data_IF_845544953955
#
_entry.id   IF_845544953955
#
_cell.length_a   1.000
_cell.length_b   1.000
_cell.length_c   1.000
_cell.angle_alpha   90.00
_cell.angle_beta   90.00
_cell.angle_gamma   90.00
#
_symmetry.space_group_name_H-M   'P 1'
#
loop_
_entity.id
_entity.type
_entity.pdbx_description
1 polymer ?
#
# COMPACT_ATOMS: atom_id res chain seq x y z
N UNK A 1 9.68 51.41 -9.74
CA UNK A 1 8.64 49.96 -8.91
C UNK A 1 10.06 49.61 -7.98
N UNK A 2 9.66 50.27 -6.67
CA UNK A 2 10.84 49.59 -5.49
C UNK A 2 10.37 48.12 -5.69
N UNK A 3 11.73 47.07 -5.84
CA UNK A 3 11.35 45.61 -5.89
C UNK A 3 10.97 45.42 -4.00
N UNK A 4 9.75 45.21 -4.02
CA UNK A 4 9.25 44.68 -2.67
C UNK A 4 9.91 43.21 -2.15
N UNK A 5 10.26 43.47 -0.93
CA UNK A 5 11.42 42.37 -0.93
C UNK A 5 10.31 41.22 -0.38
N UNK A 6 10.75 40.25 -0.68
CA UNK A 6 9.96 38.65 -0.61
C UNK A 6 9.48 38.63 0.94
N UNK A 7 10.39 39.34 1.79
CA UNK A 7 9.53 39.43 3.25
C UNK A 7 8.47 40.20 3.19
N UNK A 8 8.61 41.14 2.99
CA UNK A 8 7.66 42.45 3.13
C UNK A 8 6.20 41.98 2.61
N UNK A 9 6.29 41.00 1.40
CA UNK A 9 5.15 40.59 0.64
C UNK A 9 4.77 39.51 1.33
N UNK A 10 5.38 38.27 2.27
CA UNK A 10 4.77 37.57 3.18
C UNK A 10 4.24 37.95 4.16
N UNK A 11 4.50 39.06 4.87
CA UNK A 11 4.02 39.64 6.28
C UNK A 11 2.89 40.24 5.88
N UNK A 12 2.39 40.85 4.31
CA UNK A 12 1.36 41.88 4.18
C UNK A 12 -0.27 40.63 3.75
N UNK A 13 0.64 39.62 2.91
CA UNK A 13 -0.31 38.98 1.99
C UNK A 13 -0.77 37.92 2.46
N UNK A 14 0.36 36.88 3.35
CA UNK A 14 0.43 35.66 3.56
C UNK A 14 0.29 35.21 5.32
N UNK A 15 1.09 35.95 6.32
CA UNK A 15 1.09 36.01 7.06
C UNK A 15 -0.62 36.27 8.01
N UNK A 16 -1.22 37.54 7.21
CA UNK A 16 -2.48 37.87 8.24
C UNK A 16 -3.53 36.62 8.25
N UNK A 17 -3.64 35.45 7.39
CA UNK A 17 -4.24 34.72 6.46
C UNK A 17 -3.59 33.27 7.16
N UNK A 18 -2.39 32.90 7.47
CA UNK A 18 -1.46 31.44 7.60
C UNK A 18 -1.38 31.58 9.63
N UNK A 19 -1.07 32.66 9.60
CA UNK A 19 -0.69 32.34 11.30
C UNK A 19 -1.56 32.15 12.20
N UNK A 20 -2.75 33.31 11.84
CA UNK A 20 -4.20 32.47 12.70
C UNK A 20 -4.53 31.14 12.70
N UNK A 21 -4.70 30.58 11.03
CA UNK A 21 -4.47 28.77 10.81
C UNK A 21 -3.75 28.43 11.87
N UNK A 22 -2.26 28.41 11.24
CA UNK A 22 -0.79 27.62 11.90
C UNK A 22 -1.10 27.87 13.76
N UNK A 23 -2.03 28.67 14.49
CA UNK A 23 -2.53 28.91 15.88
C UNK A 23 -3.22 27.92 16.04
N UNK A 24 -4.73 27.90 15.65
CA UNK A 24 -5.63 26.88 15.70
C UNK A 24 -5.71 25.41 15.24
N UNK A 25 -4.65 25.25 14.21
CA UNK A 25 -4.12 24.08 14.08
C UNK A 25 -3.05 23.64 14.75
N UNK A 26 -2.36 24.30 15.75
CA UNK A 26 -1.15 23.87 16.73
C UNK A 26 -2.02 23.50 18.38
N UNK A 27 -3.51 24.38 18.50
CA UNK A 27 -4.49 24.26 19.17
C UNK A 27 -4.66 22.50 19.15
N UNK A 28 -5.66 23.00 18.01
CA UNK A 28 -6.35 21.33 17.70
C UNK A 28 -5.66 19.82 18.04
N UNK A 29 -4.06 20.26 17.71
CA UNK A 29 -3.29 19.60 17.79
C UNK A 29 -2.49 19.18 18.86
N UNK A 30 -2.86 19.91 19.66
CA UNK A 30 -2.81 19.81 21.55
C UNK A 30 -3.73 19.07 22.12
N UNK A 31 -4.61 19.40 21.62
CA UNK A 31 -6.16 18.75 22.19
C UNK A 31 -6.40 17.38 22.28
N UNK A 32 -5.80 17.28 20.81
CA UNK A 32 -5.92 15.72 19.92
C UNK A 32 -4.99 14.24 20.82
N UNK A 33 -6.01 14.07 21.20
CA UNK A 33 -5.05 12.58 21.71
C UNK A 33 -4.97 11.48 21.38
N UNK A 34 -5.16 11.26 19.90
CA UNK A 34 -5.00 10.79 19.09
C UNK A 34 -4.15 10.91 17.73
N UNK A 35 -2.67 11.32 18.05
CA UNK A 35 -1.72 12.09 17.34
C UNK A 35 -1.38 11.12 15.87
N UNK A 36 -1.97 9.76 16.14
CA UNK A 36 -1.73 9.36 14.29
C UNK A 36 -2.89 9.31 13.63
N UNK A 37 -3.95 10.41 14.00
CA UNK A 37 -5.28 10.60 13.08
C UNK A 37 -5.13 12.16 12.58
N UNK A 38 -4.36 12.84 14.01
CA UNK A 38 -4.96 14.46 12.92
C UNK A 38 -3.34 14.92 11.52
N UNK A 39 -3.98 15.37 10.59
CA UNK A 39 -3.27 15.39 9.54
C UNK A 39 -2.85 17.36 9.54
N UNK A 40 -1.52 18.26 10.18
CA UNK A 40 -2.38 18.96 10.14
C UNK A 40 -2.20 19.59 8.85
N UNK A 41 -1.74 19.47 7.22
CA UNK A 41 -1.76 20.13 6.20
C UNK A 41 -2.98 20.05 5.57
N UNK A 42 -3.76 18.42 5.76
CA UNK A 42 -5.08 18.67 6.02
C UNK A 42 -5.86 19.63 6.45
N UNK A 43 -5.76 19.91 7.77
CA UNK A 43 -6.63 20.83 8.66
C UNK A 43 -6.14 22.19 8.12
N UNK A 44 -4.52 22.59 7.69
CA UNK A 44 -4.90 24.17 7.15
C UNK A 44 -5.08 24.47 5.92
N UNK A 45 -5.16 23.12 4.86
CA UNK A 45 -6.46 23.14 3.38
C UNK A 45 -7.31 23.68 3.86
N UNK A 46 -8.17 22.85 4.64
CA UNK A 46 -9.49 23.13 5.08
C UNK A 46 -9.53 24.54 5.65
N UNK A 47 -8.58 24.73 6.55
CA UNK A 47 -8.94 25.99 7.24
C UNK A 47 -8.33 27.32 6.13
N UNK A 48 -7.71 27.24 5.70
CA UNK A 48 -7.57 27.97 4.62
C UNK A 48 -8.67 28.33 3.17
N UNK A 49 -9.16 27.14 3.36
CA UNK A 49 -10.47 27.38 1.84
C UNK A 49 -11.03 28.18 2.51
N UNK A 50 -11.45 27.80 3.80
CA UNK A 50 -12.63 28.44 4.55
C UNK A 50 -12.97 29.57 4.99
N UNK A 51 -11.64 30.10 5.62
CA UNK A 51 -11.24 31.92 5.63
C UNK A 51 -10.80 32.04 4.77
N UNK A 52 -10.45 31.97 3.80
CA UNK A 52 -10.34 32.79 2.28
C UNK A 52 -11.56 34.73 2.37
N UNK A 53 -10.78 35.32 2.82
CA UNK A 53 -11.91 36.47 2.43
C UNK A 53 -12.44 36.83 0.95
N UNK A 54 -11.77 36.72 0.11
CA UNK A 54 -12.62 36.53 -1.16
C UNK A 54 -13.58 36.22 -1.09
N UNK A 55 -13.85 34.90 -0.84
CA UNK A 55 -15.22 34.36 -0.86
C UNK A 55 -15.71 33.60 0.19
N UNK A 56 -16.81 34.23 0.52
CA UNK A 56 -18.11 33.76 1.68
C UNK A 56 -19.06 32.54 1.59
N UNK A 57 -19.27 32.29 2.19
CA UNK A 57 -19.98 30.96 2.47
C UNK A 57 -19.24 29.53 2.69
N UNK A 58 -18.51 29.13 3.09
CA UNK A 58 -17.37 28.25 3.09
C UNK A 58 -17.72 27.75 4.29
N UNK A 59 -18.23 27.76 5.43
CA UNK A 59 -17.44 27.21 6.84
C UNK A 59 -18.34 25.65 6.99
N UNK A 60 -19.20 25.48 6.55
CA UNK A 60 -19.32 24.17 6.21
C UNK A 60 -18.94 22.82 5.41
N UNK A 61 -17.94 23.67 4.72
CA UNK A 61 -17.24 22.72 3.89
C UNK A 61 -16.05 21.98 4.17
N UNK A 62 -16.57 20.84 4.02
CA UNK A 62 -15.49 19.33 4.37
C UNK A 62 -14.06 19.13 3.48
N UNK A 63 -12.60 19.01 3.61
CA UNK A 63 -11.68 18.97 2.90
C UNK A 63 -12.14 18.06 1.89
N UNK A 64 -12.70 17.02 1.77
CA UNK A 64 -12.94 15.96 0.32
C UNK A 64 -14.03 16.62 -0.25
N UNK A 65 -14.49 18.05 -0.25
CA UNK A 65 -15.39 18.50 -1.03
C UNK A 65 -15.03 19.24 -1.49
N UNK A 66 -13.96 19.67 -1.15
CA UNK A 66 -12.63 21.09 -1.79
C UNK A 66 -12.65 20.37 -3.03
N UNK A 67 -12.94 21.66 -4.00
CA UNK A 67 -12.93 20.98 -5.69
C UNK A 67 -11.54 20.61 -5.96
N UNK A 68 -10.38 21.34 -6.03
CA UNK A 68 -9.20 20.60 -6.51
C UNK A 68 -8.71 20.03 -5.34
N UNK A 69 -9.01 19.30 -4.34
CA UNK A 69 -8.86 18.43 -3.34
C UNK A 69 -9.51 17.11 -4.12
N UNK A 70 -10.70 16.54 -4.08
CA UNK A 70 -11.43 15.90 -5.04
C UNK A 70 -10.78 15.66 -6.34
N UNK A 71 -10.73 16.26 -7.13
CA UNK A 71 -9.59 16.05 -8.52
C UNK A 71 -8.66 15.77 -8.27
N UNK A 72 -7.51 16.03 -6.78
CA UNK A 72 -6.54 15.26 -6.57
C UNK A 72 -6.70 13.95 -5.97
N UNK A 73 -7.13 13.65 -5.18
CA UNK A 73 -8.06 12.49 -4.70
C UNK A 73 -8.63 11.41 -5.67
N UNK A 74 -8.94 11.69 -6.91
CA UNK A 74 -9.58 11.09 -7.74
C UNK A 74 -8.40 10.42 -8.67
N UNK A 75 -7.25 11.35 -9.16
CA UNK A 75 -5.86 11.20 -9.22
C UNK A 75 -5.34 10.39 -8.65
N UNK A 76 -4.70 10.81 -7.39
CA UNK A 76 -4.01 10.20 -6.43
C UNK A 76 -4.94 9.89 -5.23
N UNK A 77 -5.49 8.23 -4.87
CA UNK A 77 -6.49 7.83 -4.09
C UNK A 77 -5.38 7.94 -2.52
N UNK A 78 -5.60 8.58 -1.73
CA UNK A 78 -5.22 8.29 -0.64
C UNK A 78 -4.62 6.86 0.20
N UNK A 79 -3.58 6.85 0.71
CA UNK A 79 -3.77 5.28 0.99
C UNK A 79 -4.44 4.70 2.31
N UNK A 80 -5.28 4.28 2.40
CA UNK A 80 -5.42 3.39 3.70
C UNK A 80 -4.91 3.41 4.90
N UNK A 81 -5.31 4.16 6.32
CA UNK A 81 -4.86 4.37 6.90
C UNK A 81 -4.53 3.15 7.82
N UNK A 82 -3.20 3.23 8.26
CA UNK A 82 -2.69 2.25 9.20
C UNK A 82 -3.21 1.50 10.42
N UNK A 83 -3.96 0.30 10.11
CA UNK A 83 -4.58 -0.75 11.27
C UNK A 83 -4.51 0.05 12.84
N UNK A 84 -3.30 0.56 13.66
CA UNK A 84 -3.43 0.82 14.35
C UNK A 84 -3.81 2.13 14.55
N UNK A 85 -4.24 2.90 13.67
CA UNK A 85 -4.89 4.09 13.62
C UNK A 85 -6.36 4.07 13.37
N UNK A 86 -6.79 2.60 12.66
CA UNK A 86 -8.36 2.21 12.63
C UNK A 86 -8.86 1.63 13.56
N UNK A 87 -8.04 0.47 14.07
CA UNK A 87 -8.42 -0.50 15.03
C UNK A 87 -9.19 -0.01 16.60
N UNK A 88 -10.30 -0.79 17.22
CA UNK A 88 -10.37 -0.41 18.27
C UNK A 88 -9.35 -1.39 19.17
N UNK A 89 -9.79 -0.84 20.47
CA UNK A 89 -8.32 -1.33 21.76
C UNK A 89 -8.83 -3.02 21.51
N UNK A 90 -9.98 -3.67 21.39
CA UNK A 90 -10.41 -4.70 21.39
C UNK A 90 -10.76 -5.82 20.31
N UNK A 91 -10.54 -4.83 19.09
CA UNK A 91 -10.11 -5.45 17.73
C UNK A 91 -8.15 -5.74 17.72
N UNK A 92 -7.64 -5.06 18.00
CA UNK A 92 -6.81 -4.86 18.44
C UNK A 92 -6.03 -5.95 19.28
N UNK A 93 -6.33 -6.35 20.62
CA UNK A 93 -6.47 -6.74 21.37
C UNK A 93 -6.52 -8.32 20.90
N UNK A 94 -7.83 -8.58 20.19
CA UNK A 94 -8.19 -10.57 19.33
C UNK A 94 -6.73 -10.76 18.73
N UNK A 95 -7.01 -9.75 17.79
CA UNK A 95 -5.43 -9.75 16.63
C UNK A 95 -3.91 -10.38 17.48
N UNK A 96 -3.76 -9.75 18.42
CA UNK A 96 -2.63 -9.79 19.04
C UNK A 96 -2.56 -11.35 20.03
N UNK A 97 -3.94 -11.36 20.32
CA UNK A 97 -3.83 -12.43 21.05
C UNK A 97 -4.03 -13.79 20.36
N UNK A 98 -4.64 -13.64 19.02
CA UNK A 98 -5.02 -14.74 18.29
C UNK A 98 -3.28 -15.00 17.86
N UNK A 99 -2.14 -13.95 17.00
CA UNK A 99 -1.69 -13.93 16.83
C UNK A 99 -0.42 -15.07 17.83
N UNK A 100 -0.72 -14.43 18.94
CA UNK A 100 0.26 -14.97 19.97
C UNK A 100 0.11 -16.27 20.30
N UNK A 101 -1.35 -17.08 20.69
CA UNK A 101 -1.77 -18.56 20.54
C UNK A 101 -1.25 -18.91 19.36
N UNK A 102 -1.38 -18.51 18.02
CA UNK A 102 -0.92 -19.22 16.94
C UNK A 102 0.73 -19.69 16.81
N UNK A 103 1.88 -18.22 17.57
CA UNK A 103 2.87 -18.31 17.92
C UNK A 103 3.31 -19.33 19.15
N UNK A 104 2.66 -19.33 20.25
CA UNK A 104 2.70 -20.50 20.73
C UNK A 104 2.44 -22.01 20.56
N UNK A 105 1.19 -22.51 19.80
CA UNK A 105 1.08 -23.48 19.34
C UNK A 105 2.46 -24.17 18.47
N UNK A 106 2.86 -22.98 17.28
CA UNK A 106 4.14 -23.51 16.64
C UNK A 106 5.40 -23.43 17.46
N UNK A 107 5.32 -23.13 18.31
CA UNK A 107 6.52 -23.29 19.43
C UNK A 107 6.68 -24.41 19.94
N UNK A 108 5.57 -25.23 19.98
CA UNK A 108 5.70 -26.94 20.20
C UNK A 108 6.42 -28.07 19.77
N UNK A 109 7.04 -28.42 20.59
CA UNK A 109 7.87 -29.40 19.99
C UNK A 109 7.23 -30.78 18.78
N UNK A 110 6.30 -30.92 18.90
CA UNK A 110 5.21 -32.00 18.33
C UNK A 110 5.11 -31.10 16.99
N UNK A 111 4.31 -29.88 16.89
CA UNK A 111 4.20 -28.90 15.94
C UNK A 111 5.32 -28.74 15.10
N UNK A 112 6.54 -28.46 15.61
CA UNK A 112 7.81 -28.24 14.96
C UNK A 112 8.28 -29.44 14.06
N UNK A 113 8.62 -30.82 14.24
CA UNK A 113 8.24 -31.66 14.24
C UNK A 113 7.80 -31.87 13.36
N UNK A 114 6.34 -32.12 12.90
CA UNK A 114 5.28 -32.32 12.26
C UNK A 114 6.03 -31.11 10.96
N UNK A 115 5.94 -29.59 11.45
CA UNK A 115 6.21 -28.92 9.86
C UNK A 115 7.68 -29.56 9.49
N UNK A 116 8.54 -29.89 10.21
CA UNK A 116 9.86 -30.39 9.11
C UNK A 116 9.75 -31.75 8.46
N UNK A 117 8.89 -32.67 8.72
CA UNK A 117 7.94 -33.38 8.32
C UNK A 117 7.24 -33.83 7.31
N UNK A 118 6.76 -32.68 7.33
CA UNK A 118 5.71 -31.86 6.19
C UNK A 118 6.78 -31.18 4.91
N UNK A 119 7.71 -30.48 5.71
CA UNK A 119 8.95 -29.77 4.64
C UNK A 119 9.17 -30.57 4.33
N UNK A 120 10.08 -31.77 4.54
CA UNK A 120 10.49 -33.08 3.79
C UNK A 120 9.87 -33.77 2.81
N UNK A 121 8.65 -33.93 3.00
CA UNK A 121 7.28 -34.38 1.80
C UNK A 121 7.55 -33.73 0.98
N UNK A 122 6.77 -32.27 1.33
CA UNK A 122 6.88 -31.31 0.20
C UNK A 122 8.49 -31.41 -0.75
N UNK A 123 9.41 -31.53 -0.36
CA UNK A 123 10.75 -32.05 -1.00
C UNK A 123 10.57 -32.77 -1.95
N UNK A 124 10.36 -34.00 -1.66
CA UNK A 124 10.23 -35.79 -2.36
C UNK A 124 9.20 -35.69 -3.24
N UNK A 125 7.99 -35.12 -3.12
CA UNK A 125 7.02 -34.10 -4.40
C UNK A 125 7.42 -33.45 -4.96
N UNK A 126 7.82 -32.80 -4.87
CA UNK A 126 8.76 -31.58 -5.87
C UNK A 126 9.82 -32.26 -6.73
N UNK A 127 10.53 -32.97 -6.19
CA UNK A 127 11.83 -34.04 -7.10
C UNK A 127 11.02 -34.86 -7.47
N UNK A 128 9.69 -35.95 -7.42
CA UNK A 128 9.10 -36.82 -8.11
C UNK A 128 8.56 -35.79 -9.10
N UNK A 129 7.79 -34.58 -8.95
CA UNK A 129 7.00 -33.28 -9.82
C UNK A 129 8.23 -33.26 -11.25
N UNK A 130 9.40 -32.89 -10.26
CA UNK A 130 10.66 -32.31 -11.75
C UNK A 130 11.28 -32.96 -12.22
N UNK A 131 11.09 -34.89 -11.81
CA UNK A 131 11.63 -35.66 -12.83
C UNK A 131 10.27 -35.98 -13.77
N UNK A 132 9.08 -36.12 -13.19
CA UNK A 132 8.25 -36.45 -14.28
C UNK A 132 8.29 -35.10 -15.39
N UNK A 133 8.60 -34.22 -14.95
CA UNK A 133 8.55 -32.89 -15.69
C UNK A 133 9.53 -32.96 -17.21
N UNK A 134 10.94 -33.26 -16.62
CA UNK A 134 12.11 -33.76 -17.77
C UNK A 134 11.85 -35.11 -18.45
N UNK A 135 11.05 -36.09 -17.84
CA UNK A 135 10.78 -37.50 -18.80
C UNK A 135 10.13 -36.77 -19.79
N UNK A 136 8.84 -36.02 -19.87
CA UNK A 136 7.86 -35.36 -20.48
C UNK A 136 8.97 -34.38 -21.56
N UNK A 137 9.73 -33.69 -21.45
CA UNK A 137 10.55 -32.69 -21.69
C UNK A 137 11.42 -33.58 -23.29
N UNK A 138 12.12 -35.00 -22.74
CA UNK A 138 12.64 -35.49 -23.20
C UNK A 138 11.79 -36.59 -24.30
N UNK A 139 10.76 -37.04 -23.80
CA UNK A 139 9.66 -37.74 -24.70
C UNK A 139 9.41 -36.71 -26.00
N UNK A 140 8.97 -35.39 -25.44
CA UNK A 140 8.80 -34.37 -26.97
C UNK A 140 9.89 -34.12 -27.56
N UNK A 141 11.17 -33.89 -27.20
CA UNK A 141 12.30 -33.91 -28.22
C UNK A 141 12.76 -35.22 -29.04
N UNK A 142 12.41 -36.29 -28.34
CA UNK A 142 12.62 -37.86 -29.37
C UNK A 142 11.67 -37.48 -30.27
N UNK A 143 9.86 -37.18 -30.01
CA UNK A 143 9.01 -37.00 -30.65
C UNK A 143 9.36 -36.38 -32.09
N UNK A 144 10.01 -34.68 -31.93
CA UNK A 144 10.31 -34.01 -32.94
C UNK A 144 11.30 -34.55 -33.67
N UNK A 145 12.27 -34.71 -32.99
CA UNK A 145 13.24 -35.47 -33.92
C UNK A 145 13.02 -36.78 -34.51
N UNK A 146 12.23 -37.46 -34.58
CA UNK A 146 11.70 -38.51 -35.13
C UNK A 146 10.54 -38.30 -36.28
N UNK A 147 10.05 -36.70 -35.84
CA UNK A 147 9.18 -36.11 -37.42
C UNK A 147 9.94 -35.41 -38.17
N UNK A 148 10.89 -35.18 -37.63
CA UNK A 148 12.10 -34.13 -38.30
C UNK A 148 13.08 -34.85 -38.95
N UNK A 149 13.09 -35.96 -38.85
CA UNK A 149 14.08 -37.16 -39.82
C UNK A 149 12.96 -38.09 -40.46
N UNK A 150 11.72 -38.21 -40.22
CA UNK A 150 10.79 -38.60 -41.39
C UNK A 150 10.68 -37.69 -42.76
N UNK A 151 10.22 -36.54 -42.15
CA UNK A 151 10.27 -35.30 -42.91
C UNK A 151 11.13 -35.07 -43.90
N UNK A 152 12.33 -35.45 -43.67
CA UNK A 152 13.64 -35.33 -44.61
C UNK A 152 13.58 -36.66 -45.65
N UNK A 153 13.76 -37.62 -45.05
CA UNK A 153 13.67 -38.98 -46.09
C UNK A 153 12.58 -38.72 -46.85
N UNK A 154 11.48 -38.40 -46.65
CA UNK A 154 9.77 -37.94 -48.00
C UNK A 154 10.83 -36.88 -48.78
N UNK A 155 11.62 -36.09 -48.90
CA UNK A 155 11.97 -35.02 -49.47
C UNK A 155 13.33 -35.75 -50.37
N UNK A 156 13.86 -36.74 -49.60
CA UNK A 156 14.86 -37.18 -50.54
C UNK A 156 14.61 -38.09 -51.33
N UNK A 157 13.17 -39.17 -51.10
CA UNK A 157 12.98 -39.98 -51.73
C UNK A 157 11.54 -39.64 -53.10
N UNK A 158 11.63 -38.15 -52.85
CA UNK A 158 10.86 -37.65 -53.91
C UNK A 158 11.38 -36.58 -55.17
N UNK A 159 13.15 -36.87 -54.75
CA UNK A 159 14.26 -36.64 -56.02
C UNK A 159 14.68 -37.97 -56.86
#
# INVERSE_FOLDING_TARGET
MAEESATSYLEREIFPVLLPGLEEMLHVASTTEKRKRFNSLDYLVEYLYKHNPRKDGRDEITLAKIPFVEEEWKKNPRPPLPPSATLSEDEARLIIQAAYRGYRTRCREDVQLFREWQKGRRKEINAVKVIQREWRRHREEKDDSKTSEMNMNQENENV
#
